data_IF_603325380455
#
_entry.id   IF_603325380455
#
_cell.length_a   1.000
_cell.length_b   1.000
_cell.length_c   1.000
_cell.angle_alpha   90.00
_cell.angle_beta   90.00
_cell.angle_gamma   90.00
#
_symmetry.space_group_name_H-M   'P 1'
#
loop_
_entity.id
_entity.type
_entity.pdbx_description
1 polymer ?
#
# COMPACT_ATOMS: atom_id res chain seq x y z
N UNK A 1 20.39 -21.72 -19.26
CA UNK A 1 20.24 -20.76 -19.49
C UNK A 1 19.50 -19.78 -18.34
N UNK A 2 19.86 -18.90 -17.79
CA UNK A 2 19.97 -18.62 -16.30
C UNK A 2 18.32 -18.16 -16.26
N UNK A 3 17.62 -18.25 -15.11
CA UNK A 3 16.31 -17.33 -14.98
C UNK A 3 16.40 -16.20 -14.77
N UNK A 4 17.79 -15.40 -14.66
CA UNK A 4 17.08 -14.08 -14.44
C UNK A 4 17.22 -13.48 -15.92
N UNK A 5 17.68 -13.82 -17.26
CA UNK A 5 17.71 -13.72 -18.40
C UNK A 5 15.94 -13.68 -18.79
N UNK A 6 15.54 -14.89 -18.48
CA UNK A 6 13.90 -14.55 -19.06
C UNK A 6 13.47 -13.30 -17.53
N UNK A 7 13.51 -13.30 -16.91
CA UNK A 7 12.70 -12.37 -16.42
C UNK A 7 13.16 -10.79 -16.65
N UNK A 8 14.18 -10.47 -16.78
CA UNK A 8 14.95 -9.28 -17.90
C UNK A 8 14.26 -8.89 -19.10
N UNK A 9 14.26 -10.53 -19.55
CA UNK A 9 13.55 -10.32 -20.87
C UNK A 9 11.67 -10.10 -20.57
N UNK A 10 11.36 -11.13 -20.18
CA UNK A 10 9.99 -10.97 -19.62
C UNK A 10 9.40 -9.16 -19.12
N UNK A 11 10.24 -8.60 -18.06
CA UNK A 11 10.28 -7.44 -17.90
C UNK A 11 10.33 -6.25 -18.83
N UNK A 12 11.59 -6.45 -20.02
CA UNK A 12 11.57 -5.74 -20.81
C UNK A 12 10.59 -5.78 -22.10
N UNK A 13 9.84 -7.14 -22.24
CA UNK A 13 8.87 -7.12 -22.88
C UNK A 13 7.26 -6.52 -22.50
N UNK A 14 7.55 -6.90 -21.25
CA UNK A 14 6.10 -5.91 -20.86
C UNK A 14 6.68 -4.49 -20.56
N UNK A 15 7.55 -3.72 -21.11
CA UNK A 15 7.60 -2.41 -20.97
C UNK A 15 6.99 -1.72 -21.77
N UNK A 16 7.83 -2.42 -23.06
CA UNK A 16 7.74 -2.46 -24.63
C UNK A 16 6.69 -2.61 -24.86
N UNK A 17 5.60 -3.55 -24.46
CA UNK A 17 4.38 -3.27 -24.68
C UNK A 17 3.60 -2.04 -24.00
N UNK A 18 3.80 -2.02 -22.82
CA UNK A 18 3.28 -0.51 -22.46
C UNK A 18 3.61 0.76 -22.99
N UNK A 19 5.17 0.51 -23.55
CA UNK A 19 5.25 1.77 -24.24
C UNK A 19 4.29 1.56 -25.62
N UNK A 20 4.31 0.83 -26.59
CA UNK A 20 3.85 0.72 -27.73
C UNK A 20 2.70 0.99 -28.27
N UNK A 21 1.84 0.47 -26.29
CA UNK A 21 0.20 0.96 -26.50
C UNK A 21 0.19 2.58 -25.73
N UNK A 22 1.16 2.85 -25.30
CA UNK A 22 1.27 4.55 -25.12
C UNK A 22 1.27 5.18 -26.22
N UNK A 23 2.43 4.76 -27.48
CA UNK A 23 2.18 5.23 -28.60
C UNK A 23 1.53 4.62 -29.64
N UNK A 24 0.65 3.55 -29.74
CA UNK A 24 -0.78 3.89 -30.31
C UNK A 24 -1.44 4.68 -29.67
N UNK A 25 -1.21 5.37 -28.57
CA UNK A 25 -2.10 6.95 -28.12
C UNK A 25 -1.76 8.05 -28.92
N UNK A 26 -0.38 8.28 -29.22
CA UNK A 26 0.05 9.43 -29.76
C UNK A 26 -0.54 9.93 -30.99
N UNK A 27 -0.91 8.85 -32.00
CA UNK A 27 -1.55 9.21 -32.67
C UNK A 27 -3.50 9.83 -32.74
N UNK A 28 -3.82 8.90 -31.85
CA UNK A 28 -4.67 9.27 -31.21
C UNK A 28 -5.02 10.42 -30.60
N UNK A 29 -4.37 11.18 -30.21
CA UNK A 29 -4.46 12.42 -29.16
C UNK A 29 -3.76 13.36 -30.48
N UNK A 30 -2.91 13.46 -31.40
CA UNK A 30 -2.43 14.46 -32.54
C UNK A 30 -3.74 14.30 -33.25
N UNK A 31 -4.26 13.15 -33.67
CA UNK A 31 -5.43 13.35 -34.29
C UNK A 31 -6.59 14.41 -33.82
N UNK A 32 -6.92 14.02 -32.78
CA UNK A 32 -7.93 14.93 -31.57
C UNK A 32 -6.84 16.52 -31.66
N UNK A 33 -5.94 16.28 -31.48
CA UNK A 33 -5.08 17.91 -31.47
C UNK A 33 -5.74 18.68 -32.92
N UNK A 34 -5.30 17.81 -33.93
CA UNK A 34 -5.78 18.30 -35.58
C UNK A 34 -7.27 19.25 -35.64
N UNK A 35 -7.96 18.26 -35.05
CA UNK A 35 -9.24 19.05 -35.06
C UNK A 35 -9.78 19.77 -34.02
N UNK A 36 -9.33 20.31 -33.06
CA UNK A 36 -9.19 21.50 -32.60
C UNK A 36 -10.09 22.57 -32.70
N UNK A 37 -11.46 22.90 -32.30
CA UNK A 37 -12.00 23.73 -32.27
C UNK A 37 -11.17 25.39 -31.49
N UNK A 38 -11.03 26.29 -31.98
CA UNK A 38 -9.55 27.31 -31.58
C UNK A 38 -10.42 27.89 -30.15
N UNK A 39 -11.44 27.22 -29.35
CA UNK A 39 -12.01 27.52 -28.25
C UNK A 39 -11.66 26.31 -26.56
N UNK A 40 -11.04 25.08 -27.36
CA UNK A 40 -10.49 24.13 -26.94
C UNK A 40 -9.41 24.07 -25.68
N UNK A 41 -9.36 24.96 -24.95
CA UNK A 41 -8.14 25.23 -24.44
C UNK A 41 -8.12 24.85 -22.26
N UNK A 42 -9.44 24.38 -22.59
CA UNK A 42 -10.40 24.18 -21.14
C UNK A 42 -10.48 22.41 -20.32
N UNK A 43 -9.66 21.82 -21.05
CA UNK A 43 -9.58 19.97 -20.98
C UNK A 43 -8.87 19.64 -19.97
N UNK A 44 -7.76 20.46 -19.68
CA UNK A 44 -6.69 19.91 -18.96
C UNK A 44 -6.12 21.18 -18.29
N UNK A 45 -6.72 21.31 -16.84
CA UNK A 45 -5.96 22.54 -15.97
C UNK A 45 -4.94 22.06 -14.71
N UNK A 46 -3.80 22.86 -14.98
CA UNK A 46 -3.28 22.64 -13.81
C UNK A 46 -3.62 23.46 -12.23
N UNK A 47 -3.66 22.90 -11.10
CA UNK A 47 -4.20 23.97 -10.03
C UNK A 47 -2.97 23.71 -9.35
N UNK A 48 -2.16 24.48 -8.98
CA UNK A 48 -1.47 24.62 -8.03
C UNK A 48 -1.00 25.15 -6.95
N UNK A 49 -1.85 25.38 -6.21
CA UNK A 49 -2.27 25.84 -4.65
C UNK A 49 -3.32 24.43 -4.34
N UNK A 50 -2.74 24.46 -3.03
CA UNK A 50 -3.12 23.27 -2.87
C UNK A 50 -4.67 23.44 -1.88
N UNK A 51 -4.96 24.92 -1.20
CA UNK A 51 -6.44 25.45 -0.81
C UNK A 51 -7.39 25.19 -1.91
N UNK A 52 -6.90 25.93 -2.81
CA UNK A 52 -7.78 25.73 -4.63
C UNK A 52 -8.01 24.50 -4.85
N UNK A 53 -7.36 23.42 -4.64
CA UNK A 53 -7.40 21.51 -4.90
C UNK A 53 -8.36 21.15 -4.20
N UNK A 54 -8.09 21.55 -2.77
CA UNK A 54 -9.21 21.36 -1.65
C UNK A 54 -10.86 21.86 -1.79
N UNK A 55 -10.35 23.07 -2.34
CA UNK A 55 -11.86 23.96 -2.71
C UNK A 55 -12.40 23.22 -4.29
N UNK A 56 -11.59 22.54 -4.81
CA UNK A 56 -12.40 22.43 -6.25
C UNK A 56 -12.82 21.12 -5.91
N UNK A 57 -11.79 20.59 -5.30
CA UNK A 57 -12.63 18.97 -4.32
C UNK A 57 -14.05 19.19 -3.90
N UNK A 58 -14.25 20.01 -2.98
CA UNK A 58 -15.69 20.05 -2.42
C UNK A 58 -15.86 20.63 -3.61
N UNK A 59 -16.50 21.31 -4.54
CA UNK A 59 -17.12 21.90 -5.75
C UNK A 59 -17.41 20.82 -6.30
N UNK A 60 -16.76 19.93 -6.91
CA UNK A 60 -16.80 18.53 -7.66
C UNK A 60 -17.85 17.91 -7.04
N UNK A 61 -17.35 17.41 -5.57
CA UNK A 61 -18.33 16.72 -4.78
C UNK A 61 -19.81 16.82 -4.65
N UNK A 62 -19.68 18.03 -4.58
CA UNK A 62 -21.23 18.81 -4.18
C UNK A 62 -21.86 18.01 -5.44
N UNK A 63 -21.55 18.89 -6.66
CA UNK A 63 -21.83 18.90 -7.96
C UNK A 63 -22.17 16.99 -8.50
N UNK A 64 -21.59 16.03 -7.79
CA UNK A 64 -21.62 14.93 -7.81
C UNK A 64 -22.97 14.10 -8.12
N UNK A 65 -24.17 13.47 -9.08
CA UNK A 65 -24.75 12.88 -8.86
C UNK A 65 -24.68 11.16 -8.99
N UNK A 66 -23.73 10.79 -9.77
CA UNK A 66 -24.09 9.38 -10.05
C UNK A 66 -22.69 8.86 -9.34
N UNK A 67 -21.31 9.01 -9.75
CA UNK A 67 -20.31 8.39 -9.01
C UNK A 67 -19.23 8.84 -8.51
N UNK A 68 -18.69 8.33 -7.55
CA UNK A 68 -16.86 8.59 -6.84
C UNK A 68 -16.26 7.37 -7.07
N UNK A 69 -15.34 7.59 -7.89
CA UNK A 69 -14.09 7.01 -7.45
C UNK A 69 -12.45 7.67 -6.98
N UNK A 70 -12.18 6.93 -5.90
CA UNK A 70 -10.97 7.23 -5.39
C UNK A 70 -10.06 6.30 -5.60
N UNK A 71 -8.56 6.97 -5.94
CA UNK A 71 -7.58 5.90 -5.42
C UNK A 71 -6.27 6.66 -4.44
N UNK A 72 -6.56 6.22 -3.27
CA UNK A 72 -5.49 7.08 -2.16
C UNK A 72 -4.16 6.62 -1.80
N UNK A 73 -3.52 6.57 -2.65
CA UNK A 73 -1.81 5.95 -2.29
C UNK A 73 -1.34 6.50 -0.96
N UNK A 74 -0.03 6.18 -0.40
CA UNK A 74 0.36 7.38 0.93
C UNK A 74 0.05 6.28 1.93
N UNK A 75 -0.69 5.34 2.34
CA UNK A 75 -0.92 4.27 3.24
C UNK A 75 -2.11 4.95 4.20
N UNK A 76 -2.11 4.92 5.35
CA UNK A 76 -2.97 5.89 6.23
C UNK A 76 -2.92 7.03 5.45
N UNK A 77 -3.91 7.64 5.98
CA UNK A 77 -4.33 9.15 5.76
C UNK A 77 -4.49 10.25 6.76
N UNK A 78 -3.66 11.18 7.23
CA UNK A 78 -3.35 11.64 8.60
C UNK A 78 -5.13 12.65 8.86
N UNK A 79 -5.24 12.39 10.49
CA UNK A 79 -6.80 12.87 10.55
C UNK A 79 -7.07 14.17 9.95
N UNK A 80 -6.41 15.42 10.14
CA UNK A 80 -7.50 16.49 9.36
C UNK A 80 -7.14 16.31 8.14
N UNK A 81 -7.06 15.48 7.54
CA UNK A 81 -7.11 15.23 6.15
C UNK A 81 -8.60 14.17 6.30
N UNK A 82 -8.74 13.82 7.22
CA UNK A 82 -9.89 12.80 7.09
C UNK A 82 -10.85 13.57 7.84
N UNK A 83 -10.79 13.90 8.80
CA UNK A 83 -12.12 15.15 9.66
C UNK A 83 -12.39 16.11 8.43
N UNK A 84 -11.40 16.61 7.35
CA UNK A 84 -12.00 17.44 6.41
C UNK A 84 -12.90 16.90 5.29
N UNK A 85 -12.60 15.80 5.13
CA UNK A 85 -13.01 14.79 4.29
C UNK A 85 -14.76 14.31 4.34
N UNK A 86 -14.56 14.24 6.21
CA UNK A 86 -15.85 12.99 6.18
C UNK A 86 -17.17 13.42 6.11
N UNK A 87 -17.30 14.84 6.17
CA UNK A 87 -18.85 15.42 6.22
C UNK A 87 -19.10 15.74 4.79
N UNK A 88 -18.38 15.63 4.05
CA UNK A 88 -18.44 15.66 2.38
C UNK A 88 -19.04 14.41 1.70
N UNK A 89 -18.30 13.23 1.97
CA UNK A 89 -18.14 11.84 1.92
C UNK A 89 -19.66 11.13 2.55
N UNK A 90 -20.17 11.56 3.70
CA UNK A 90 -21.25 11.13 4.22
C UNK A 90 -22.48 12.26 3.12
N UNK A 91 -22.64 13.21 3.00
CA UNK A 91 -23.36 13.88 1.92
C UNK A 91 -23.43 13.52 0.85
N UNK A 92 -22.00 13.11 -0.11
CA UNK A 92 -22.09 11.89 -1.54
C UNK A 92 -23.24 10.56 -1.00
N UNK A 93 -22.68 9.67 -0.38
CA UNK A 93 -23.50 8.95 0.02
C UNK A 93 -25.15 8.52 0.33
N UNK A 94 -25.19 10.29 1.45
CA UNK A 94 -26.83 10.16 1.59
C UNK A 94 -27.70 10.25 0.32
N UNK A 95 -27.03 11.28 -0.59
CA UNK A 95 -27.51 11.34 -1.82
C UNK A 95 -27.86 10.41 -2.93
N UNK A 96 -27.00 9.05 -2.05
CA UNK A 96 -27.50 8.16 -3.39
C UNK A 96 -25.86 7.57 -4.30
N UNK A 97 -25.07 8.49 -4.11
CA UNK A 97 -23.86 8.88 -5.09
C UNK A 97 -23.04 7.25 -5.02
N UNK A 98 -22.55 6.05 -5.80
CA UNK A 98 -22.33 5.14 -5.33
C UNK A 98 -20.30 5.94 -5.07
N UNK A 99 -19.69 5.25 -4.19
CA UNK A 99 -18.37 5.71 -3.59
C UNK A 99 -17.56 4.79 -3.39
N UNK A 100 -16.59 4.07 -4.84
CA UNK A 100 -15.48 3.20 -4.38
C UNK A 100 -14.31 3.96 -4.31
N UNK A 101 -13.31 3.50 -3.37
CA UNK A 101 -12.03 3.94 -2.60
C UNK A 101 -10.90 2.37 -2.83
N UNK A 102 -10.12 3.05 -3.38
CA UNK A 102 -9.02 1.77 -3.83
C UNK A 102 -7.62 2.81 -2.75
N UNK A 103 -7.57 1.99 -1.35
CA UNK A 103 -6.31 1.95 -0.91
C UNK A 103 -5.01 1.20 -1.42
N UNK A 104 -3.89 1.66 -0.59
CA UNK A 104 -2.70 0.42 -0.49
C UNK A 104 -3.36 -0.47 0.99
N UNK A 105 -2.80 -1.30 0.98
CA UNK A 105 -2.78 -2.38 2.03
C UNK A 105 -1.87 -1.45 3.40
N UNK A 106 -1.23 -0.73 3.29
CA UNK A 106 -1.05 -0.21 4.03
C UNK A 106 -1.56 0.69 5.40
N UNK A 107 -2.48 0.89 4.24
CA UNK A 107 -3.77 1.70 5.07
C UNK A 107 -4.47 1.19 6.60
N UNK A 108 -4.48 -0.28 5.55
CA UNK A 108 -5.36 -1.95 7.17
C UNK A 108 -4.56 -0.93 8.51
N UNK A 109 -3.40 -0.42 8.58
CA UNK A 109 -2.79 -0.11 10.10
C UNK A 109 -3.17 1.05 10.38
N UNK A 110 -3.48 1.99 9.79
CA UNK A 110 -3.69 3.34 10.45
C UNK A 110 -5.78 3.24 11.08
N UNK A 111 -5.08 3.37 12.37
CA UNK A 111 -6.57 3.27 12.80
C UNK A 111 -7.09 4.42 12.57
N UNK A 112 -7.36 5.87 12.29
CA UNK A 112 -7.58 6.75 11.73
C UNK A 112 -8.32 6.25 10.72
N UNK A 113 -7.37 6.09 9.30
CA UNK A 113 -8.20 5.46 8.62
C UNK A 113 -9.58 4.51 8.70
N UNK A 114 -9.11 3.03 9.44
CA UNK A 114 -10.03 2.39 9.55
C UNK A 114 -11.35 2.55 10.10
N UNK A 115 -11.14 3.41 11.26
CA UNK A 115 -12.38 4.29 11.85
C UNK A 115 -13.38 5.12 10.46
N UNK A 116 -12.45 5.75 9.93
CA UNK A 116 -12.96 6.46 8.68
C UNK A 116 -14.15 5.32 7.68
N UNK A 117 -13.17 4.48 7.16
CA UNK A 117 -13.72 3.10 6.15
C UNK A 117 -14.93 2.70 6.94
N UNK A 118 -14.68 1.69 8.29
CA UNK A 118 -16.06 1.86 9.10
C UNK A 118 -16.82 2.24 8.87
N UNK A 119 -17.04 3.88 9.22
CA UNK A 119 -18.19 4.91 9.06
C UNK A 119 -18.75 4.85 7.49
N UNK A 120 -18.00 5.05 7.15
CA UNK A 120 -18.36 5.38 5.28
C UNK A 120 -18.83 3.85 4.85
N UNK A 121 -18.42 2.95 5.04
CA UNK A 121 -18.88 2.03 4.47
C UNK A 121 -20.27 1.40 5.28
N UNK A 122 -20.29 1.65 6.31
CA UNK A 122 -22.21 1.49 7.23
C UNK A 122 -22.68 2.48 6.36
N UNK A 123 -22.52 3.33 5.55
CA UNK A 123 -23.52 4.43 4.52
C UNK A 123 -23.43 3.83 3.32
N UNK A 124 -22.76 2.65 3.11
CA UNK A 124 -23.02 1.89 2.00
C UNK A 124 -21.81 2.11 0.76
N UNK A 125 -20.59 3.00 1.34
CA UNK A 125 -19.21 3.03 0.24
C UNK A 125 -18.38 1.65 0.56
N UNK A 126 -18.05 1.08 -0.93
CA UNK A 126 -17.04 0.10 -0.94
C UNK A 126 -15.77 0.79 -0.85
N UNK A 127 -14.76 0.17 0.16
CA UNK A 127 -13.74 0.19 0.11
C UNK A 127 -12.94 -0.76 0.42
N UNK A 128 -11.40 -0.84 -0.64
CA UNK A 128 -10.99 -1.78 -1.00
C UNK A 128 -9.20 -1.40 -0.73
N UNK A 129 -8.26 -2.34 -1.14
CA UNK A 129 -6.79 -2.06 -0.90
C UNK A 129 -6.07 -3.34 -1.90
N UNK A 130 -4.77 -2.22 -2.10
CA UNK A 130 -4.15 -3.41 -3.46
C UNK A 130 -2.73 -3.32 -2.70
N UNK A 131 -1.69 -4.18 -3.06
CA UNK A 131 -0.49 -4.16 -2.31
C UNK A 131 0.84 -2.99 -2.72
N UNK A 132 0.37 -2.59 -3.83
CA UNK A 132 1.67 -1.45 -4.59
C UNK A 132 0.86 -0.82 -5.94
N UNK A 133 1.60 0.17 -6.24
CA UNK A 133 1.30 0.39 -7.69
C UNK A 133 0.14 1.31 -8.05
N UNK A 134 -0.30 1.81 -6.75
CA UNK A 134 -1.18 2.84 -6.39
C UNK A 134 -0.95 4.08 -7.42
N UNK A 135 -1.63 4.95 -8.41
CA UNK A 135 -1.83 6.44 -8.25
C UNK A 135 -2.58 6.85 -7.73
N UNK A 136 -2.37 8.52 -7.30
CA UNK A 136 -3.74 8.78 -6.55
C UNK A 136 -4.65 9.93 -7.58
N UNK A 137 -5.68 9.27 -7.81
CA UNK A 137 -6.91 9.82 -8.59
C UNK A 137 -8.64 10.04 -7.84
N UNK A 138 -8.93 11.09 -8.64
CA UNK A 138 -10.33 10.50 -8.12
C UNK A 138 -11.31 11.22 -9.48
N UNK A 139 -11.86 10.73 -9.42
CA UNK A 139 -13.32 10.80 -11.20
C UNK A 139 -14.24 11.08 -10.31
N UNK A 140 -14.83 11.98 -10.83
CA UNK A 140 -16.62 12.42 -10.66
C UNK A 140 -17.49 11.99 -11.79
N UNK A 141 -18.44 10.79 -11.47
CA UNK A 141 -19.42 10.67 -12.33
C UNK A 141 -18.62 10.62 -13.83
N UNK A 142 -17.73 9.76 -14.00
CA UNK A 142 -16.96 9.95 -15.15
C UNK A 142 -16.35 10.78 -16.46
N UNK A 143 -17.31 11.95 -15.99
CA UNK A 143 -16.66 12.83 -16.91
C UNK A 143 -15.44 14.22 -16.62
N UNK A 144 -14.92 13.86 -14.74
CA UNK A 144 -14.07 14.66 -14.64
C UNK A 144 -13.17 13.98 -12.96
N UNK A 145 -12.03 14.02 -14.22
CA UNK A 145 -10.58 13.62 -13.02
C UNK A 145 -9.89 14.72 -12.38
N UNK A 146 -9.75 14.16 -11.53
CA UNK A 146 -8.15 14.99 -10.69
C UNK A 146 -7.34 13.44 -10.52
N UNK A 147 -5.85 14.51 -11.06
CA UNK A 147 -4.67 13.63 -10.66
C UNK A 147 -3.71 13.99 -9.75
N UNK A 148 -2.76 13.49 -9.18
CA UNK A 148 -1.60 13.97 -8.29
C UNK A 148 -0.54 14.60 -9.63
N UNK A 149 0.27 15.63 -9.14
CA UNK A 149 1.52 16.04 -10.06
C UNK A 149 2.22 15.30 -9.34
N UNK A 150 3.42 14.84 -9.62
CA UNK A 150 4.41 13.74 -8.80
C UNK A 150 5.57 14.80 -7.98
N UNK A 151 5.82 15.46 -8.95
CA UNK A 151 6.72 16.85 -8.66
C UNK A 151 6.47 17.87 -8.05
N UNK A 152 5.20 18.40 -7.43
CA UNK A 152 4.45 19.24 -6.90
C UNK A 152 3.68 19.04 -5.94
N UNK A 153 4.24 19.03 -4.90
CA UNK A 153 3.12 18.51 -3.37
C UNK A 153 2.29 20.04 -3.45
N UNK A 154 0.63 19.50 -3.16
CA UNK A 154 -0.43 19.59 -3.30
C UNK A 154 -1.01 20.37 -4.40
N UNK A 155 -0.38 20.21 -5.62
CA UNK A 155 -0.76 20.48 -7.35
C UNK A 155 -1.46 19.39 -7.82
N UNK A 156 -2.86 19.70 -7.95
CA UNK A 156 -3.39 18.47 -9.07
C UNK A 156 -3.68 19.22 -10.25
N UNK A 157 -3.75 18.17 -11.61
CA UNK A 157 -4.58 17.98 -12.85
C UNK A 157 -5.71 17.89 -12.97
N UNK A 158 -6.30 18.64 -13.35
CA UNK A 158 -8.24 18.37 -13.73
C UNK A 158 -7.59 18.28 -14.70
N UNK A 159 -8.63 17.05 -15.25
CA UNK A 159 -8.60 16.56 -16.21
C UNK A 159 -10.41 16.79 -17.03
N UNK A 160 -10.70 17.22 -17.87
CA UNK A 160 -12.23 17.14 -18.07
C UNK A 160 -12.00 16.71 -19.64
N UNK A 161 -11.19 16.03 -20.54
CA UNK A 161 -10.89 15.61 -21.90
C UNK A 161 -11.68 13.99 -21.64
N UNK A 162 -12.69 13.69 -22.22
CA UNK A 162 -13.45 12.71 -22.31
C UNK A 162 -12.63 11.39 -22.11
N UNK A 163 -11.58 11.09 -23.34
CA UNK A 163 -10.72 10.12 -23.33
C UNK A 163 -9.38 9.62 -22.45
N UNK A 164 -9.49 11.06 -21.53
CA UNK A 164 -8.34 10.72 -20.51
C UNK A 164 -9.00 10.28 -19.69
N UNK A 165 -10.30 11.08 -19.45
CA UNK A 165 -11.11 10.68 -18.59
C UNK A 165 -11.35 9.09 -18.46
N UNK A 166 -11.74 8.92 -20.15
CA UNK A 166 -12.10 7.05 -20.05
C UNK A 166 -10.75 6.31 -19.56
N UNK A 167 -9.91 6.60 -19.94
CA UNK A 167 -8.45 6.00 -19.87
C UNK A 167 -8.35 5.89 -18.09
N UNK A 168 -8.33 7.08 -17.46
CA UNK A 168 -8.55 6.98 -16.05
C UNK A 168 -8.90 6.26 -15.12
N UNK A 169 -10.67 5.87 -15.44
CA UNK A 169 -11.84 5.26 -14.83
C UNK A 169 -11.18 3.90 -15.20
N UNK A 170 -10.60 2.91 -16.76
CA UNK A 170 -10.31 1.71 -16.52
C UNK A 170 -8.79 1.84 -16.03
N UNK A 171 -8.18 2.50 -16.05
CA UNK A 171 -6.76 2.04 -14.86
C UNK A 171 -7.67 1.78 -13.34
N UNK A 172 -8.38 3.22 -12.60
CA UNK A 172 -9.03 2.61 -11.64
C UNK A 172 -9.68 0.99 -11.28
N UNK A 173 -10.50 0.88 -12.63
CA UNK A 173 -11.37 -0.37 -12.83
C UNK A 173 -10.28 -1.64 -12.67
N UNK A 174 -8.92 -1.50 -13.08
CA UNK A 174 -8.78 -2.61 -13.01
C UNK A 174 -7.57 -2.71 -11.95
N UNK A 175 -7.05 -1.76 -11.37
CA UNK A 175 -6.81 -1.93 -9.68
C UNK A 175 -8.02 -2.45 -8.80
N UNK A 176 -9.64 -2.08 -8.90
CA UNK A 176 -10.34 -2.65 -8.31
C UNK A 176 -10.47 -3.92 -8.57
N UNK A 177 -10.45 -4.37 -9.44
CA UNK A 177 -10.63 -6.15 -9.82
C UNK A 177 -9.56 -6.34 -9.15
N UNK A 178 -8.41 -6.21 -9.64
CA UNK A 178 -6.94 -6.69 -8.30
C UNK A 178 -7.33 -6.86 -6.88
N UNK A 179 -7.82 -5.81 -6.47
CA UNK A 179 -8.35 -5.26 -5.18
C UNK A 179 -9.01 -6.17 -3.96
N UNK A 180 -8.52 -6.32 -2.97
CA UNK A 180 -9.10 -6.94 -1.67
C UNK A 180 -10.43 -6.17 -0.99
N UNK A 181 -11.70 -6.44 -0.48
CA UNK A 181 -11.67 -5.50 0.80
C UNK A 181 -11.25 -5.32 1.79
N UNK A 182 -11.69 -3.77 2.01
CA UNK A 182 -11.04 -2.99 3.26
C UNK A 182 -11.38 -4.58 4.63
N UNK A 183 -10.67 -4.38 5.61
CA UNK A 183 -11.34 -5.30 6.79
C UNK A 183 -11.61 -4.06 7.77
N UNK A 184 -13.05 -4.09 7.90
CA UNK A 184 -13.91 -3.51 8.62
C UNK A 184 -14.15 -3.16 10.24
N UNK A 185 -14.21 -4.48 10.15
CA UNK A 185 -13.80 -5.23 11.49
C UNK A 185 -12.65 -5.61 12.33
N UNK A 186 -11.77 -5.18 13.15
CA UNK A 186 -10.80 -5.51 13.18
C UNK A 186 -10.33 -5.59 15.03
N UNK A 187 -10.64 -6.92 15.13
CA UNK A 187 -10.31 -7.45 16.46
C UNK A 187 -8.43 -7.37 16.77
N UNK A 188 -8.18 -8.26 17.42
CA UNK A 188 -6.88 -7.78 17.98
C UNK A 188 -5.94 -8.93 17.47
N UNK A 189 -6.52 -9.96 16.81
CA UNK A 189 -6.54 -11.20 16.49
C UNK A 189 -5.82 -10.63 14.81
N UNK A 190 -6.88 -9.96 14.28
CA UNK A 190 -6.74 -9.11 12.78
C UNK A 190 -5.72 -8.15 12.60
N UNK A 191 -5.64 -7.53 13.81
CA UNK A 191 -4.67 -6.04 13.19
C UNK A 191 -2.96 -7.39 13.94
N UNK A 192 -2.93 -8.22 14.78
CA UNK A 192 -1.59 -9.21 14.55
C UNK A 192 -1.27 -9.77 12.80
N UNK A 193 -2.61 -10.09 12.33
CA UNK A 193 -2.39 -10.93 11.45
C UNK A 193 -2.00 -10.32 9.95
N UNK A 194 -2.45 -8.82 10.19
CA UNK A 194 -2.07 -8.06 9.39
C UNK A 194 -0.87 -7.05 8.97
N UNK A 195 -0.23 -7.17 10.73
CA UNK A 195 0.79 -7.16 10.85
C UNK A 195 2.15 -7.86 10.16
N UNK A 196 1.92 -9.13 10.65
CA UNK A 196 2.62 -10.49 9.72
C UNK A 196 2.73 -10.24 8.66
N UNK A 197 1.50 -10.01 7.56
CA UNK A 197 1.43 -10.18 6.56
C UNK A 197 2.61 -8.42 5.84
N UNK A 198 2.13 -7.70 6.23
CA UNK A 198 3.14 -6.41 6.25
C UNK A 198 4.47 -7.09 6.67
N UNK A 199 4.64 -7.82 7.48
CA UNK A 199 5.85 -8.14 7.44
C UNK A 199 6.77 -8.91 6.45
N UNK A 200 5.69 -10.13 6.08
CA UNK A 200 6.23 -10.49 5.18
C UNK A 200 6.26 -10.19 3.79
N UNK A 201 5.72 -9.04 3.53
CA UNK A 201 5.60 -8.01 2.33
C UNK A 201 7.10 -7.56 2.39
N UNK A 202 7.56 -7.10 3.46
CA UNK A 202 8.74 -6.42 3.35
C UNK A 202 9.76 -7.12 3.26
N UNK A 203 9.16 -8.45 3.37
CA UNK A 203 10.74 -9.73 3.76
C UNK A 203 10.81 -10.10 2.10
N UNK A 204 9.65 -10.28 1.41
CA UNK A 204 9.88 -10.45 -0.16
C UNK A 204 10.46 -9.31 -0.47
N UNK A 205 9.93 -7.79 -0.46
CA UNK A 205 10.97 -6.80 -1.26
C UNK A 205 12.11 -6.43 -0.80
N UNK A 206 12.54 -7.09 0.06
CA UNK A 206 14.00 -6.90 0.70
C UNK A 206 14.69 -7.94 0.03
N UNK A 207 13.94 -9.24 -0.18
CA UNK A 207 14.80 -10.12 -1.03
C UNK A 207 14.93 -10.01 -2.59
N UNK A 208 14.21 -8.92 -2.52
CA UNK A 208 14.16 -8.87 -4.59
C UNK A 208 15.25 -7.96 -4.71
N UNK A 209 16.07 -7.55 -3.46
CA UNK A 209 17.28 -6.50 -3.31
C UNK A 209 16.80 -5.16 -3.19
N UNK A 210 15.97 -4.62 -3.23
CA UNK A 210 14.97 -3.27 -3.07
C UNK A 210 15.92 -2.41 -1.91
N UNK A 211 16.25 -1.46 -2.45
CA UNK A 211 16.56 -0.34 -1.37
C UNK A 211 15.41 0.38 -0.54
N UNK A 212 15.30 0.27 1.01
CA UNK A 212 14.26 1.04 2.07
C UNK A 212 13.89 2.10 1.23
N UNK A 213 14.08 2.82 0.17
CA UNK A 213 13.42 4.31 0.19
C UNK A 213 12.35 3.62 -1.19
N UNK A 214 12.82 2.70 -1.91
CA UNK A 214 12.27 1.73 -3.41
C UNK A 214 10.76 1.26 -2.12
N UNK A 215 11.62 0.60 -1.05
CA UNK A 215 10.24 -0.46 -0.43
C UNK A 215 9.16 0.58 -0.05
N UNK A 216 9.85 1.99 0.79
CA UNK A 216 8.61 2.47 1.45
C UNK A 216 7.60 3.25 0.31
N UNK A 217 8.45 3.74 -0.92
CA UNK A 217 7.25 3.59 -1.70
C UNK A 217 6.55 3.26 -2.47
N UNK A 218 6.98 1.98 -2.92
CA UNK A 218 6.37 0.71 -2.46
C UNK A 218 5.10 0.65 -1.95
N UNK A 219 5.32 0.65 -1.12
CA UNK A 219 4.12 0.28 -0.06
C UNK A 219 3.47 1.42 0.84
N UNK A 220 3.87 2.63 0.36
CA UNK A 220 3.14 3.59 0.28
C UNK A 220 3.49 4.04 1.96
N UNK A 221 4.63 4.46 2.60
CA UNK A 221 5.04 4.62 3.91
C UNK A 221 6.01 5.43 3.49
N UNK A 222 6.34 6.30 4.82
CA UNK A 222 7.63 7.17 4.99
C UNK A 222 9.12 6.24 4.60
N UNK A 223 9.99 6.82 4.67
CA UNK A 223 11.39 5.59 4.47
C UNK A 223 11.66 5.59 6.12
N UNK A 224 11.20 6.09 6.85
CA UNK A 224 11.78 6.31 8.70
C UNK A 224 10.85 4.95 9.38
N UNK A 225 9.38 4.97 8.67
CA UNK A 225 8.65 4.07 8.86
C UNK A 225 8.90 2.32 8.30
N UNK A 226 9.45 2.42 6.94
CA UNK A 226 10.14 1.52 6.17
C UNK A 226 11.30 1.00 7.25
N UNK A 227 12.10 1.47 7.46
CA UNK A 227 13.59 1.19 8.32
C UNK A 227 13.04 0.79 9.91
N UNK A 228 11.77 1.39 10.23
CA UNK A 228 11.64 0.97 11.58
C UNK A 228 11.29 -0.46 11.82
N UNK A 229 10.23 -0.97 10.42
CA UNK A 229 9.78 -2.39 10.25
C UNK A 229 10.62 -3.31 10.03
N UNK A 230 11.70 -3.03 9.29
CA UNK A 230 12.91 -3.45 9.30
C UNK A 230 13.64 -3.97 10.20
N UNK A 231 14.24 -3.10 11.28
CA UNK A 231 14.43 -2.98 12.45
C UNK A 231 14.14 -3.87 13.00
N UNK A 232 12.67 -4.10 13.44
CA UNK A 232 11.62 -5.08 13.71
C UNK A 232 11.84 -6.00 13.57
N UNK A 233 11.70 -6.76 11.83
CA UNK A 233 12.15 -8.22 11.47
C UNK A 233 13.40 -8.30 11.71
N UNK A 234 14.85 -7.64 11.89
CA UNK A 234 16.09 -8.25 12.41
C UNK A 234 15.94 -8.42 13.69
N UNK A 235 15.44 -7.77 14.57
CA UNK A 235 15.39 -7.73 16.25
C UNK A 235 14.98 -9.38 16.21
N UNK A 236 13.73 -9.24 15.92
CA UNK A 236 12.86 -10.55 15.85
C UNK A 236 13.64 -11.81 15.40
N UNK A 237 14.30 -12.00 14.07
CA UNK A 237 15.02 -12.58 13.96
C UNK A 237 16.64 -13.04 14.91
N UNK A 238 16.71 -11.92 15.35
CA UNK A 238 18.30 -12.09 16.26
C UNK A 238 19.29 -11.53 15.20
N UNK A 239 19.36 -11.13 13.78
CA UNK A 239 20.04 -10.60 13.37
C UNK A 239 20.68 -8.55 13.90
N UNK A 240 22.02 -8.72 13.64
CA UNK A 240 22.69 -7.54 13.44
C UNK A 240 22.52 -7.03 12.23
N UNK A 241 22.66 -7.56 11.36
CA UNK A 241 22.79 -7.02 9.41
C UNK A 241 21.58 -7.29 8.92
N UNK A 242 21.27 -6.53 7.69
CA UNK A 242 20.48 -7.12 6.77
C UNK A 242 21.36 -8.73 6.01
N UNK A 243 21.79 -8.80 5.77
CA UNK A 243 22.54 -9.53 5.28
C UNK A 243 22.45 -11.27 5.89
N UNK A 244 22.67 -10.96 7.86
CA UNK A 244 22.56 -12.07 8.26
C UNK A 244 20.67 -12.31 8.60
N UNK A 245 20.39 -11.11 8.54
CA UNK A 245 18.49 -11.65 8.61
C UNK A 245 18.27 -12.14 7.58
N UNK A 246 18.60 -11.77 6.35
CA UNK A 246 18.00 -12.56 5.19
C UNK A 246 18.70 -14.12 4.95
N UNK A 247 19.78 -14.61 5.38
CA UNK A 247 20.21 -15.69 5.68
C UNK A 247 19.42 -16.34 6.92
N UNK A 248 18.79 -15.98 8.36
CA UNK A 248 18.48 -16.29 8.84
C UNK A 248 16.97 -16.58 8.57
N UNK A 249 15.75 -15.97 8.03
CA UNK A 249 14.77 -16.34 7.60
C UNK A 249 15.16 -16.69 6.53
N UNK A 250 16.19 -17.23 5.45
CA UNK A 250 16.20 -18.61 4.78
C UNK A 250 16.19 -19.35 5.13
N UNK A 251 17.08 -19.46 6.37
CA UNK A 251 17.36 -21.34 6.93
C UNK A 251 16.55 -21.26 8.14
N UNK A 252 16.01 -20.27 9.06
CA UNK A 252 14.69 -20.81 9.62
C UNK A 252 13.12 -21.02 9.38
N UNK A 253 13.37 -21.22 7.67
CA UNK A 253 12.25 -21.64 7.67
C UNK A 253 12.06 -23.46 7.58
N UNK A 254 13.29 -24.40 8.00
CA UNK A 254 13.09 -25.63 8.58
C UNK A 254 14.05 -25.65 9.63
N UNK A 255 13.37 -26.41 10.53
CA UNK A 255 14.01 -26.57 11.74
C UNK A 255 13.92 -25.99 13.58
N UNK A 256 12.87 -26.27 14.01
CA UNK A 256 13.05 -25.81 15.67
C UNK A 256 13.36 -27.54 16.17
N UNK A 257 14.68 -27.86 16.08
CA UNK A 257 15.59 -28.62 17.10
C UNK A 257 15.54 -28.28 18.72
N UNK A 258 15.40 -28.84 19.55
CA UNK A 258 14.88 -28.59 21.35
C UNK A 258 15.64 -27.81 22.06
N UNK A 259 15.58 -27.20 23.40
CA UNK A 259 15.98 -26.52 24.12
C UNK A 259 17.23 -27.51 24.75
N UNK A 260 18.52 -26.49 25.19
CA UNK A 260 19.10 -27.09 26.38
C UNK A 260 19.01 -25.98 27.64
N UNK A 261 18.07 -27.09 28.93
CA UNK A 261 18.24 -26.60 29.86
C UNK A 261 19.90 -26.86 30.24
N UNK A 262 20.16 -25.93 31.11
CA UNK A 262 21.57 -26.37 32.20
C UNK A 262 21.44 -25.79 33.25
N UNK A 263 21.07 -25.81 34.31
CA UNK A 263 21.44 -25.56 35.29
C UNK A 263 22.76 -25.05 35.80
N UNK A 264 23.23 -24.43 36.70
CA UNK A 264 22.86 -24.05 37.73
C UNK A 264 24.62 -24.03 38.95
N UNK A 265 25.19 -22.93 39.10
CA UNK A 265 25.67 -23.38 40.69
C UNK A 265 26.46 -22.12 40.56
N UNK A 266 26.02 -21.36 42.17
CA UNK A 266 26.55 -20.96 43.15
C UNK A 266 27.80 -20.02 42.92
N UNK A 267 27.81 -19.06 43.62
CA UNK A 267 29.10 -18.40 44.32
C UNK A 267 29.32 -16.80 44.72
N UNK A 268 28.53 -16.73 46.17
CA UNK A 268 28.64 -16.29 46.86
C UNK A 268 29.61 -14.67 46.66
N UNK A 269 29.20 -13.32 47.63
CA UNK A 269 29.68 -12.75 48.04
C UNK A 269 28.87 -11.08 48.47
N UNK A 270 29.32 -10.42 49.75
CA UNK A 270 28.59 -9.41 50.27
C UNK A 270 28.24 -7.84 49.89
N UNK A 271 27.07 -7.54 50.53
CA UNK A 271 27.32 -6.25 51.88
C UNK A 271 27.10 -5.20 51.09
N UNK A 272 26.19 -4.41 51.15
CA UNK A 272 26.31 -3.28 51.25
C UNK A 272 24.64 -1.87 51.17
N UNK A 273 24.52 -1.94 52.66
CA UNK A 273 23.28 -1.03 53.14
C UNK A 273 22.64 -0.32 51.93
N UNK A 274 21.49 0.24 51.85
CA UNK A 274 20.75 1.66 51.80
C UNK A 274 19.34 1.56 51.25
N UNK A 275 18.46 1.38 52.37
CA UNK A 275 16.97 1.87 52.49
C UNK A 275 17.19 3.41 52.59
N UNK A 276 15.90 4.21 51.49
CA UNK A 276 14.57 3.94 51.37
C UNK A 276 14.27 5.16 49.85
N UNK A 277 13.52 5.21 48.71
CA UNK A 277 12.08 4.78 49.42
C UNK A 277 11.46 5.47 48.94
N UNK A 278 10.35 5.17 47.50
CA UNK A 278 9.30 5.66 46.65
C UNK A 278 9.27 5.81 45.18
N UNK A 279 8.66 5.06 44.57
CA UNK A 279 7.81 4.25 44.18
C UNK A 279 6.69 5.03 44.02
N UNK A 280 6.61 5.00 42.38
CA UNK A 280 5.37 4.45 41.32
C UNK A 280 5.09 5.22 40.30
N UNK A 281 4.61 4.74 39.12
CA UNK A 281 3.83 3.79 38.78
C UNK A 281 4.49 3.17 37.18
N UNK A 282 4.61 1.42 37.41
CA UNK A 282 5.06 1.26 35.72
C UNK A 282 3.70 0.32 35.40
N UNK A 283 3.76 0.65 33.84
CA UNK A 283 2.57 -0.01 33.67
C UNK A 283 3.60 -0.74 32.69
N UNK A 284 3.02 -2.25 32.29
CA UNK A 284 3.75 -3.69 31.87
C UNK A 284 4.27 -3.48 30.66
N UNK A 285 4.58 -3.85 29.77
CA UNK A 285 4.90 -4.36 28.63
C UNK A 285 5.04 -5.79 28.95
N UNK A 286 3.81 -6.13 28.24
CA UNK A 286 3.18 -7.78 28.21
C UNK A 286 3.94 -8.13 26.73
N UNK A 287 5.14 -9.58 27.46
CA UNK A 287 5.87 -10.34 26.42
C UNK A 287 5.03 -10.74 24.89
N UNK A 288 5.39 -10.78 23.72
CA UNK A 288 4.83 -11.05 22.61
C UNK A 288 5.70 -12.49 22.53
N UNK A 289 5.21 -13.71 23.11
CA UNK A 289 6.38 -14.63 22.48
C UNK A 289 6.09 -14.99 20.62
N UNK A 290 7.16 -15.66 20.45
CA UNK A 290 7.57 -16.03 19.18
C UNK A 290 6.97 -17.06 18.85
N UNK A 291 5.69 -16.46 17.51
CA UNK A 291 5.50 -17.27 16.70
C UNK A 291 6.13 -17.47 15.50
N UNK A 292 6.41 -18.57 15.08
CA UNK A 292 7.04 -19.02 14.24
C UNK A 292 6.63 -18.68 12.49
N UNK A 293 7.22 -17.80 11.75
CA UNK A 293 6.86 -17.73 10.49
C UNK A 293 6.95 -19.16 9.48
N UNK A 294 5.76 -19.40 8.97
CA UNK A 294 5.95 -20.37 7.91
C UNK A 294 5.91 -19.57 6.50
N UNK A 295 7.06 -19.70 5.67
CA UNK A 295 7.29 -19.31 4.21
C UNK A 295 6.79 -20.48 4.40
N UNK A 296 5.69 -20.92 2.95
CA UNK A 296 5.32 -21.54 2.22
C UNK A 296 5.99 -21.50 0.60
N UNK A 297 7.01 -21.71 0.36
CA UNK A 297 7.44 -21.59 -1.00
C UNK A 297 6.41 -23.16 -1.85
N UNK A 298 5.63 -22.16 -2.40
CA UNK A 298 5.12 -23.30 -3.55
C UNK A 298 5.99 -23.58 -4.72
N UNK A 299 6.99 -24.36 -4.80
CA UNK A 299 7.78 -25.40 -5.95
C UNK A 299 6.51 -25.45 -7.15
N UNK A 300 7.05 -24.93 -7.78
CA UNK A 300 6.44 -25.46 -9.25
C UNK A 300 7.36 -26.85 -9.74
N UNK A 301 6.46 -28.10 -9.20
CA UNK A 301 7.27 -29.16 -9.44
C UNK A 301 6.53 -29.29 -11.11
N UNK A 302 7.60 -29.26 -12.58
CA UNK A 302 7.40 -29.70 -13.60
C UNK A 302 7.73 -31.03 -13.95
N UNK A 303 6.74 -31.74 -14.63
CA UNK A 303 7.10 -33.50 -14.61
C UNK A 303 8.09 -33.31 -16.50
N UNK A 304 9.16 -33.87 -16.13
CA UNK A 304 10.09 -34.20 -17.22
C UNK A 304 10.02 -35.63 -16.88
N UNK A 305 9.33 -36.18 -17.93
CA UNK A 305 9.72 -37.56 -18.83
C UNK A 305 9.19 -38.96 -18.76
N UNK A 306 8.37 -39.28 -19.41
CA UNK A 306 8.96 -41.01 -20.33
C UNK A 306 8.23 -40.59 -21.78
N UNK A 307 9.70 -40.55 -22.18
CA UNK A 307 9.35 -41.05 -23.75
C UNK A 307 9.05 -42.93 -23.63
N UNK A 308 8.72 -43.61 -24.49
CA UNK A 308 8.47 -44.83 -24.62
C UNK A 308 7.83 -45.41 -25.81
N UNK A 309 9.12 -45.38 -26.95
CA UNK A 309 8.70 -45.94 -28.09
C UNK A 309 8.17 -47.14 -28.56
N UNK A 310 6.98 -47.17 -29.26
CA UNK A 310 6.66 -48.21 -30.10
C UNK A 310 5.83 -48.09 -30.88
#
# INVERSE_FOLDING_TARGET
>A
MAPLALLVRDTHDEMDRLRGRLEELVPAYEAGAAHRDPGGSGHLELVTDLGAVRGLIAELAAATECELLTSQPGGGRPPESLEESIGRDEALLARGVRMRTVYQHTARYSRPTAAYVERLTALGAQVRTVGDGLMRMLVFDGHTGLMEVPERSGAALVVREPNVVHFMKGAFERSWVAAEPFPVTVGPEAARSLSEELRQTIVRLLAEGLEDKVIARRLGMSQRTCQRHIAGIMRAVGATSRFQAGYLLATGAGEAGPGVGGSGEDGSGKDGSGEDGSGKDGVGEDGVGAAAVRLTVRGSADPAGTTGTA
#
